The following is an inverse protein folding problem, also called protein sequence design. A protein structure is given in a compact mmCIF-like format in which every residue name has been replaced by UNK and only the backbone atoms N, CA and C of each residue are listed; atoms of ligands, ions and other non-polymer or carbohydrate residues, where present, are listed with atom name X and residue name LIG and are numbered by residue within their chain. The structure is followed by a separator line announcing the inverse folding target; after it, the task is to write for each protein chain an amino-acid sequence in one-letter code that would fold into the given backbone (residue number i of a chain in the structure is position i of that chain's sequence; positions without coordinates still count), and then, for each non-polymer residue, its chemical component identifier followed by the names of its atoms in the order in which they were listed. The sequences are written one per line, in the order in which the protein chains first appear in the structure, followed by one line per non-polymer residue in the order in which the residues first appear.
data_IF_463308264662
#
_entry.id   IF_463308264662
#
_cell.length_a   1.000
_cell.length_b   1.000
_cell.length_c   1.000
_cell.angle_alpha   90.00
_cell.angle_beta   90.00
_cell.angle_gamma   90.00
#
_symmetry.space_group_name_H-M   'P 1'
#
loop_
_entity.id
_entity.type
_entity.pdbx_description
1 polymer ?
#
# COMPACT_ATOMS: atom_id res chain seq x y z
N UNK A 1 25.90 8.48 -3.79
CA UNK A 1 25.01 9.54 -3.35
C UNK A 1 24.28 9.06 -2.34
N UNK A 2 24.19 9.00 -1.22
CA UNK A 2 23.25 9.10 0.04
C UNK A 2 22.12 9.63 -0.39
N UNK A 3 20.99 9.40 -0.79
CA UNK A 3 19.59 10.27 -0.70
C UNK A 3 19.37 9.93 0.56
N UNK A 4 19.57 11.21 1.01
CA UNK A 4 18.91 11.32 2.51
C UNK A 4 17.34 11.90 2.30
N UNK A 5 16.55 11.00 2.48
CA UNK A 5 15.14 11.12 2.62
C UNK A 5 14.93 11.42 3.20
N UNK A 6 14.99 13.39 3.42
CA UNK A 6 14.71 14.44 4.32
C UNK A 6 13.29 14.52 4.92
N UNK A 7 13.14 14.70 5.58
CA UNK A 7 11.78 15.67 5.96
C UNK A 7 10.94 15.93 4.36
N UNK A 8 10.23 15.42 4.21
CA UNK A 8 9.41 15.57 3.38
C UNK A 8 7.89 16.19 3.99
N UNK A 9 7.90 17.44 3.06
CA UNK A 9 6.46 17.73 3.23
C UNK A 9 5.37 16.65 3.67
N UNK A 10 4.47 17.28 5.21
CA UNK A 10 3.54 16.28 5.40
C UNK A 10 2.29 16.40 4.47
N UNK A 11 1.80 15.43 3.79
CA UNK A 11 0.81 15.73 2.42
C UNK A 11 -0.80 16.12 3.72
N UNK A 12 -0.96 15.68 5.15
CA UNK A 12 -1.66 15.22 5.74
C UNK A 12 -2.09 16.77 7.13
N UNK A 13 -2.93 17.00 7.37
CA UNK A 13 -2.89 17.88 8.36
C UNK A 13 -2.96 17.14 9.83
N UNK A 14 -2.55 17.84 10.42
CA UNK A 14 -2.91 16.79 12.20
C UNK A 14 -4.19 16.80 12.30
N UNK A 15 -4.05 15.27 13.20
CA UNK A 15 -3.12 14.63 13.53
C UNK A 15 -3.00 13.17 12.32
N UNK A 16 -2.38 13.59 11.12
CA UNK A 16 -2.06 12.28 10.47
C UNK A 16 -0.64 13.33 9.83
N UNK A 17 -0.42 11.85 9.24
CA UNK A 17 1.12 11.76 8.73
C UNK A 17 1.46 11.15 7.49
N UNK A 18 1.47 11.68 6.33
CA UNK A 18 1.53 10.85 5.55
C UNK A 18 2.75 11.56 4.71
N UNK A 19 3.79 11.05 4.26
CA UNK A 19 5.32 11.34 3.36
C UNK A 19 5.13 10.83 1.81
N UNK A 20 5.61 11.03 0.76
CA UNK A 20 5.33 11.03 -0.31
C UNK A 20 6.94 11.53 -0.96
N UNK A 21 7.66 10.09 -1.29
CA UNK A 21 8.77 10.15 -1.89
C UNK A 21 8.94 9.51 -3.39
N UNK A 22 8.60 10.53 -4.54
CA UNK A 22 8.75 10.11 -5.69
C UNK A 22 10.31 9.18 -6.36
N UNK A 23 10.15 8.82 -7.11
CA UNK A 23 11.77 7.60 -7.26
C UNK A 23 12.74 7.21 -6.53
N UNK A 24 11.59 6.43 -4.90
CA UNK A 24 12.34 5.92 -4.09
C UNK A 24 13.44 4.67 -4.61
N UNK A 25 12.27 3.92 -5.37
CA UNK A 25 13.60 3.22 -6.40
C UNK A 25 14.29 3.70 -7.41
N UNK A 26 15.00 3.45 -8.06
CA UNK A 26 15.45 3.61 -9.27
C UNK A 26 14.63 3.52 -10.51
N UNK A 27 14.83 3.64 -11.56
CA UNK A 27 14.03 3.08 -12.79
C UNK A 27 14.24 2.03 -13.12
N UNK A 28 15.41 1.65 -13.39
CA UNK A 28 15.81 0.21 -13.53
C UNK A 28 15.78 -0.81 -12.84
N UNK A 29 16.16 -0.26 -11.50
CA UNK A 29 15.44 -1.57 -10.43
C UNK A 29 13.78 -1.70 -10.21
N UNK A 30 13.14 -0.66 -10.25
CA UNK A 30 11.66 -0.43 -10.94
C UNK A 30 10.87 -1.13 -11.69
N UNK A 31 11.73 -1.11 -12.64
CA UNK A 31 11.01 -2.31 -13.92
C UNK A 31 11.19 -3.05 -13.52
N UNK A 32 13.05 -3.84 -12.97
CA UNK A 32 13.04 -5.42 -12.46
C UNK A 32 12.25 -5.70 -11.50
N UNK A 33 12.04 -5.04 -10.65
CA UNK A 33 10.86 -5.68 -9.32
C UNK A 33 9.11 -5.45 -9.76
N UNK A 34 8.82 -4.62 -11.32
CA UNK A 34 7.66 -5.05 -12.12
C UNK A 34 7.23 -6.51 -12.52
N UNK A 35 8.51 -6.61 -12.83
CA UNK A 35 9.01 -7.76 -14.01
C UNK A 35 8.41 -8.97 -13.32
N UNK A 36 9.58 -8.86 -12.23
CA UNK A 36 9.28 -10.47 -11.39
C UNK A 36 8.35 -10.17 -10.08
N UNK A 37 7.90 -9.31 -9.84
CA UNK A 37 6.25 -9.26 -8.66
C UNK A 37 5.18 -9.84 -9.48
N UNK A 38 5.16 -9.53 -10.81
CA UNK A 38 4.40 -10.05 -12.12
C UNK A 38 4.33 -11.33 -12.05
N UNK A 39 5.48 -12.18 -12.46
CA UNK A 39 5.70 -13.30 -12.48
C UNK A 39 5.48 -13.99 -11.64
N UNK A 40 6.54 -14.05 -10.35
CA UNK A 40 6.67 -14.84 -9.04
C UNK A 40 5.57 -14.54 -8.71
N UNK A 41 4.53 -13.90 -8.63
CA UNK A 41 3.66 -13.31 -7.19
C UNK A 41 2.19 -14.32 -7.40
N UNK A 42 1.64 -15.12 -6.22
CA UNK A 42 0.65 -16.12 -6.03
C UNK A 42 -0.72 -14.98 -6.63
N UNK A 43 -0.61 -14.09 -7.62
CA UNK A 43 -1.99 -13.63 -8.17
C UNK A 43 -3.41 -14.91 -7.40
N UNK A 44 -4.09 -13.79 -6.72
CA UNK A 44 -5.69 -14.28 -6.10
C UNK A 44 -6.73 -12.99 -6.80
N UNK A 45 -7.64 -13.47 -7.38
CA UNK A 45 -9.06 -12.15 -6.68
C UNK A 45 -9.91 -12.54 -6.09
N UNK A 46 -9.48 -12.70 -4.59
CA UNK A 46 -10.65 -13.15 -3.58
C UNK A 46 -11.89 -12.39 -3.86
N UNK A 47 -12.73 -12.88 -3.18
CA UNK A 47 -14.28 -12.60 -3.14
C UNK A 47 -14.27 -12.00 -1.54
N UNK A 48 -15.46 -10.71 -1.39
CA UNK A 48 -15.55 -10.01 -0.66
C UNK A 48 -17.60 -9.83 -0.73
N UNK A 49 -17.60 -9.89 0.94
CA UNK A 49 -19.27 -9.51 0.80
C UNK A 49 -19.22 -7.93 0.84
N UNK A 50 -20.24 -7.54 0.49
CA UNK A 50 -20.75 -6.12 -0.21
C UNK A 50 -21.92 -6.46 0.28
N UNK A 51 -22.84 -5.44 1.60
CA UNK A 51 -24.17 -5.26 1.64
C UNK A 51 -25.18 -7.02 1.45
N UNK A 52 -24.13 -8.12 1.86
CA UNK A 52 -24.30 -9.24 2.19
C UNK A 52 -24.46 -9.97 0.58
N UNK A 53 -23.92 -9.35 -0.37
CA UNK A 53 -23.52 -10.25 -2.05
C UNK A 53 -22.09 -10.20 -1.85
N UNK A 54 -21.76 -11.53 -2.16
CA UNK A 54 -20.33 -12.47 -2.43
C UNK A 54 -20.23 -11.57 -3.65
N UNK A 55 -19.05 -10.45 -4.04
CA UNK A 55 -18.24 -9.75 -4.78
C UNK A 55 -17.02 -9.97 -5.48
N UNK A 56 -16.47 -10.22 -6.37
CA UNK A 56 -14.79 -10.23 -6.57
C UNK A 56 -14.53 -9.53 -6.49
N UNK A 57 -13.17 -9.11 -5.70
CA UNK A 57 -12.89 -7.78 -5.76
C UNK A 57 -12.27 -6.74 -6.90
N UNK A 58 -11.95 -5.96 -7.52
CA UNK A 58 -11.44 -5.50 -8.49
C UNK A 58 -10.21 -5.25 -8.34
N UNK A 59 -9.73 -6.09 -8.25
CA UNK A 59 -8.09 -6.41 -8.36
C UNK A 59 -7.55 -7.75 -8.27
N UNK A 60 -6.21 -8.38 -7.79
CA UNK A 60 -5.79 -9.25 -7.74
C UNK A 60 -5.28 -8.88 -6.14
N UNK A 61 -4.98 -9.66 -5.85
CA UNK A 61 -3.91 -9.79 -4.44
C UNK A 61 -3.03 -10.57 -3.89
N UNK A 62 -2.30 -10.50 -3.56
CA UNK A 62 -1.38 -11.70 -2.72
C UNK A 62 -0.79 -11.16 -1.34
N UNK A 63 -0.78 -11.92 -0.07
CA UNK A 63 -0.33 -11.52 1.03
C UNK A 63 1.11 -12.12 1.95
N UNK A 64 2.11 -11.43 1.84
CA UNK A 64 3.19 -12.46 2.49
C UNK A 64 3.65 -11.65 3.61
N UNK A 65 4.15 -12.87 4.50
CA UNK A 65 5.22 -11.94 5.45
C UNK A 65 5.93 -13.15 6.29
N UNK A 66 5.90 -12.75 7.45
CA UNK A 66 6.63 -13.50 8.65
C UNK A 66 5.86 -15.06 8.63
N UNK A 67 6.78 -15.88 9.34
CA UNK A 67 5.99 -17.40 10.33
C UNK A 67 4.86 -16.81 10.51
N UNK A 68 3.53 -17.35 10.46
CA UNK A 68 2.39 -17.72 11.65
C UNK A 68 1.65 -15.99 11.19
N UNK A 69 1.77 -14.90 10.56
CA UNK A 69 1.40 -13.88 10.25
C UNK A 69 0.36 -14.10 9.74
N UNK A 70 -1.18 -13.38 9.95
CA UNK A 70 -2.46 -13.81 9.12
C UNK A 70 -2.85 -11.96 8.87
N UNK A 71 -3.53 -12.12 8.21
CA UNK A 71 -4.19 -10.75 7.98
C UNK A 71 -5.71 -10.92 7.55
N UNK A 72 -6.10 -10.28 8.28
CA UNK A 72 -7.99 -10.33 8.47
C UNK A 72 -8.81 -9.29 7.84
N UNK A 73 -9.66 -9.34 6.60
CA UNK A 73 -9.82 -7.92 6.21
C UNK A 73 -11.39 -8.79 5.33
N UNK A 74 -12.15 -7.90 5.43
CA UNK A 74 -13.97 -8.20 5.31
C UNK A 74 -14.21 -9.23 5.37
N UNK A 75 -13.81 -10.03 6.34
CA UNK A 75 -14.21 -11.37 6.66
C UNK A 75 -13.50 -12.45 6.44
N UNK A 76 -12.34 -11.89 5.10
CA UNK A 76 -11.35 -13.12 4.48
C UNK A 76 -10.08 -13.13 5.91
N UNK A 77 -9.46 -14.30 5.92
CA UNK A 77 -8.25 -14.39 6.84
C UNK A 77 -7.12 -15.26 5.92
N UNK A 78 -6.22 -14.26 5.44
CA UNK A 78 -5.14 -14.84 4.24
C UNK A 78 -4.02 -15.18 5.74
N UNK A 79 -3.38 -16.34 4.96
CA UNK A 79 -2.10 -17.09 5.80
C UNK A 79 -1.32 -16.32 5.17
N UNK A 80 -0.06 -15.44 5.72
CA UNK A 80 1.06 -15.31 4.70
C UNK A 80 2.22 -16.17 3.98
N UNK A 81 2.28 -16.00 3.03
CA UNK A 81 3.21 -16.98 2.02
C UNK A 81 4.61 -15.90 2.64
N UNK A 82 5.59 -17.11 2.55
CA UNK A 82 7.13 -16.84 2.83
C UNK A 82 7.37 -15.29 1.97
N UNK A 83 8.54 -15.19 2.36
CA UNK A 83 8.74 -13.61 1.80
C UNK A 83 9.62 -14.21 0.35
N UNK A 84 9.36 -13.83 -0.56
CA UNK A 84 10.41 -13.84 -1.72
C UNK A 84 11.48 -13.27 -1.65
N UNK A 85 13.05 -13.47 -2.39
CA UNK A 85 13.68 -12.48 -2.43
C UNK A 85 13.80 -11.34 -3.01
N UNK A 86 12.85 -10.89 -4.07
CA UNK A 86 12.13 -9.84 -4.69
C UNK A 86 11.73 -8.76 -3.56
N UNK A 87 10.55 -9.50 -2.81
CA UNK A 87 9.92 -8.42 -1.75
C UNK A 87 11.21 -8.39 -0.75
N UNK A 88 12.14 -9.46 -0.02
CA UNK A 88 13.00 -8.99 0.93
C UNK A 88 13.72 -8.24 0.75
N UNK A 89 14.07 -8.03 -0.74
CA UNK A 89 14.96 -6.70 -1.14
C UNK A 89 14.29 -5.90 -1.24
N UNK A 90 12.92 -5.77 -1.40
CA UNK A 90 12.03 -4.19 -1.59
C UNK A 90 12.19 -3.76 0.17
N UNK A 91 11.43 -4.90 0.72
CA UNK A 91 11.47 -4.40 2.48
C UNK A 91 12.71 -4.06 3.00
N UNK A 92 13.80 -4.60 2.62
CA UNK A 92 15.17 -3.91 3.57
C UNK A 92 15.52 -2.78 3.33
N UNK A 93 15.54 -2.66 1.80
CA UNK A 93 15.60 -0.90 0.92
C UNK A 93 15.15 -0.03 2.19
N UNK A 94 13.43 0.08 2.09
CA UNK A 94 12.48 0.54 3.02
C UNK A 94 12.84 0.65 4.55
N UNK A 95 13.40 -0.41 5.26
CA UNK A 95 13.75 -0.09 6.57
C UNK A 95 14.89 0.25 6.76
N UNK A 96 16.05 -0.17 5.68
CA UNK A 96 17.08 0.50 5.92
C UNK A 96 17.09 2.27 5.35
N UNK A 97 15.72 3.11 4.77
CA UNK A 97 15.92 4.00 4.75
C UNK A 97 15.23 5.05 5.86
N UNK A 98 14.49 4.20 6.68
CA UNK A 98 13.42 4.78 7.78
C UNK A 98 13.42 4.50 9.04
N UNK A 99 14.48 3.59 9.66
CA UNK A 99 14.79 2.75 10.88
C UNK A 99 13.45 2.22 10.89
N UNK A 100 12.86 1.35 10.92
CA UNK A 100 11.50 0.51 11.00
C UNK A 100 11.57 -0.45 10.26
N UNK A 101 10.32 -1.63 10.59
CA UNK A 101 10.67 -2.65 10.69
C UNK A 101 9.44 -3.10 9.85
N UNK A 102 9.05 -4.07 8.94
CA UNK A 102 7.48 -4.57 8.58
C UNK A 102 8.29 -6.31 8.78
N UNK A 103 6.76 -7.00 9.05
CA UNK A 103 6.46 -8.24 9.13
C UNK A 103 5.53 -8.78 8.04
N UNK A 104 5.20 -8.16 7.47
CA UNK A 104 4.08 -8.24 6.26
C UNK A 104 4.02 -7.31 5.05
N UNK A 105 3.30 -7.64 3.85
CA UNK A 105 3.41 -7.10 3.00
C UNK A 105 2.27 -7.99 1.91
N UNK A 106 1.07 -7.05 1.38
CA UNK A 106 0.11 -7.06 0.84
C UNK A 106 0.16 -6.64 -0.37
N UNK A 107 0.23 -7.41 -1.62
CA UNK A 107 0.08 -6.82 -2.95
C UNK A 107 -0.88 -6.75 -3.49
N UNK A 108 -1.13 -5.38 -4.16
CA UNK A 108 -2.33 -4.97 -4.74
C UNK A 108 -2.01 -4.89 -6.39
N UNK A 109 -2.78 -6.11 -7.83
CA UNK A 109 -2.31 -5.66 -8.70
C UNK A 109 -3.57 -5.12 -9.46
N UNK A 110 -3.69 -3.79 -9.77
CA UNK A 110 -4.65 -3.23 -10.56
C UNK A 110 -4.41 -3.54 -11.95
N UNK A 111 -5.59 -4.15 -12.71
CA UNK A 111 -4.96 -4.84 -14.13
C UNK A 111 -4.84 -3.61 -15.31
N UNK A 112 -5.92 -2.72 -15.03
CA UNK A 112 -6.86 -1.36 -15.71
C UNK A 112 -7.47 -0.48 -14.92
N UNK A 113 -7.54 0.79 -15.64
CA UNK A 113 -7.83 1.84 -14.89
C UNK A 113 -9.59 1.50 -14.23
N UNK A 114 -10.00 0.27 -14.64
CA UNK A 114 -11.24 0.37 -14.07
C UNK A 114 -11.36 -0.70 -12.38
N UNK A 115 -10.12 -1.06 -12.25
CA UNK A 115 -10.13 -1.37 -10.94
C UNK A 115 -9.46 -0.60 -10.26
N UNK A 116 -9.87 -0.75 -8.54
CA UNK A 116 -9.71 0.04 -7.77
C UNK A 116 -9.70 -0.40 -6.49
N UNK A 117 -9.68 0.63 -5.34
CA UNK A 117 -9.82 0.46 -4.04
C UNK A 117 -10.86 1.41 -3.69
N UNK A 118 -11.99 1.22 -2.95
CA UNK A 118 -12.80 2.29 -1.86
C UNK A 118 -12.18 2.39 -0.93
N UNK A 119 -13.03 3.73 -0.81
CA UNK A 119 -12.33 4.79 0.52
C UNK A 119 -11.92 3.47 2.00
N UNK A 120 -11.13 3.11 2.72
CA UNK A 120 -11.04 2.76 4.05
C UNK A 120 -10.19 3.60 4.44
N UNK A 121 -9.57 2.57 5.76
CA UNK A 121 -8.60 2.65 6.95
C UNK A 121 -8.09 1.34 7.07
N UNK A 122 -6.55 1.74 7.43
CA UNK A 122 -5.70 0.16 7.52
C UNK A 122 -5.85 0.61 9.54
N UNK A 123 -6.86 0.22 10.03
CA UNK A 123 -7.63 -0.03 11.32
C UNK A 123 -7.38 -0.98 11.96
N UNK A 124 -7.05 -2.20 11.23
CA UNK A 124 -7.42 -3.87 11.76
C UNK A 124 -6.38 -4.33 12.98
N UNK A 125 -7.05 -4.68 14.60
CA UNK A 125 -6.28 -5.37 15.23
C UNK A 125 -4.92 -5.61 15.35
N UNK A 126 -4.63 -6.47 14.60
CA UNK A 126 -3.28 -6.87 13.94
C UNK A 126 -2.10 -6.02 13.84
N UNK A 127 -2.40 -5.36 12.85
CA UNK A 127 -1.64 -3.81 12.28
C UNK A 127 -1.21 -3.10 13.26
N UNK A 128 -1.74 -2.80 15.16
CA UNK A 128 -1.15 -2.35 15.99
C UNK A 128 -2.48 -1.27 16.34
N UNK A 129 -1.68 -0.22 17.38
CA UNK A 129 -2.53 0.77 17.65
C UNK A 129 -2.06 2.33 16.19
N UNK A 130 -0.69 2.26 16.14
CA UNK A 130 -0.07 3.57 15.10
C UNK A 130 0.66 2.48 14.19
N UNK A 131 -0.01 2.17 13.32
CA UNK A 131 0.88 1.51 12.23
C UNK A 131 1.78 1.97 11.01
N UNK A 132 2.94 2.04 11.06
CA UNK A 132 3.88 2.77 9.95
C UNK A 132 3.46 1.67 8.66
N UNK A 133 2.95 2.30 7.70
CA UNK A 133 2.51 1.33 5.87
C UNK A 133 3.53 1.91 5.38
N UNK A 134 4.06 1.10 5.01
CA UNK A 134 5.01 2.07 3.49
C UNK A 134 4.29 1.32 2.24
N UNK A 135 3.43 2.09 1.25
CA UNK A 135 2.95 1.41 -0.09
C UNK A 135 4.32 1.75 -1.14
N UNK A 136 4.75 0.88 -1.96
CA UNK A 136 5.43 0.88 -2.91
C UNK A 136 4.58 0.70 -4.36
N UNK A 137 4.58 1.80 -5.26
CA UNK A 137 3.87 1.42 -6.47
C UNK A 137 5.06 1.61 -7.71
N UNK A 138 4.83 0.69 -8.43
CA UNK A 138 5.64 0.24 -9.72
C UNK A 138 4.74 0.32 -11.17
N UNK A 139 5.05 0.64 -12.37
CA UNK A 139 3.74 0.63 -13.52
C UNK A 139 3.67 1.72 -13.66
N UNK A 140 2.04 1.56 -13.84
CA UNK A 140 1.55 3.16 -14.50
C UNK A 140 1.25 3.54 -13.44
N UNK A 141 1.29 5.11 -13.60
CA UNK A 141 0.87 6.00 -11.98
C UNK A 141 -0.37 5.86 -11.97
N UNK A 142 -1.21 6.14 -11.36
CA UNK A 142 -2.25 5.82 -10.46
C UNK A 142 -2.53 7.32 -9.26
N UNK A 143 -3.90 8.16 -9.26
CA UNK A 143 -3.98 9.03 -8.44
C UNK A 143 -4.63 7.99 -7.34
N UNK A 144 -3.85 8.69 -5.85
CA UNK A 144 -4.39 7.90 -4.66
C UNK A 144 -4.72 9.01 -3.75
N UNK A 145 -5.95 9.05 -2.81
CA UNK A 145 -6.34 10.14 -2.28
C UNK A 145 -7.15 9.92 -0.86
N UNK A 146 -6.54 10.76 -0.15
CA UNK A 146 -6.57 10.85 1.66
C UNK A 146 -8.34 12.36 1.55
N UNK A 147 -8.48 11.42 2.43
CA UNK A 147 -9.87 12.55 3.19
C UNK A 147 -10.43 12.16 4.88
N UNK A 148 -10.17 13.25 5.39
CA UNK A 148 -10.62 13.55 6.92
C UNK A 148 -11.89 12.43 7.14
N UNK A 149 -11.65 11.30 7.74
CA UNK A 149 -12.53 10.00 7.93
C UNK A 149 -14.07 10.47 8.78
N UNK A 150 -14.07 11.64 9.78
CA UNK A 150 -15.15 12.29 10.08
C UNK A 150 -15.82 13.41 9.13
N UNK A 151 -15.15 13.93 8.60
CA UNK A 151 -15.55 15.61 8.12
C UNK A 151 -16.14 15.11 6.22
N UNK A 152 -15.29 13.89 5.96
CA UNK A 152 -14.91 13.42 4.80
C UNK A 152 -13.72 15.15 4.16
N UNK A 153 -13.21 15.62 4.44
CA UNK A 153 -13.23 16.73 3.52
C UNK A 153 -11.50 16.97 4.03
N UNK A 154 -10.55 18.00 3.70
CA UNK A 154 -10.41 18.15 2.47
C UNK A 154 -10.54 16.89 1.69
N UNK A 155 -10.07 16.72 0.83
CA UNK A 155 -9.71 15.28 -0.29
C UNK A 155 -8.24 16.04 -0.75
N UNK A 156 -6.96 15.38 -0.36
CA UNK A 156 -5.87 15.40 -0.87
C UNK A 156 -5.41 14.37 -1.59
N UNK A 157 -5.28 14.78 -2.82
CA UNK A 157 -4.41 13.54 -4.28
C UNK A 157 -3.10 13.70 -4.17
N UNK A 158 -2.70 12.69 -4.71
CA UNK A 158 -0.88 12.45 -5.06
C UNK A 158 -1.42 11.76 -5.96
N UNK A 159 -0.11 11.69 -6.94
CA UNK A 159 0.09 10.85 -8.11
C UNK A 159 1.46 9.76 -7.49
N UNK A 160 0.87 8.73 -7.43
CA UNK A 160 2.02 7.66 -7.12
C UNK A 160 2.79 7.29 -8.52
N UNK A 161 3.76 7.34 -8.81
CA UNK A 161 4.60 7.42 -9.88
C UNK A 161 5.09 5.97 -9.76
N UNK A 162 5.72 5.55 -10.90
CA UNK A 162 6.64 4.51 -11.30
C UNK A 162 7.92 4.35 -10.12
N UNK A 163 8.00 3.05 -9.51
CA UNK A 163 9.33 3.41 -8.09
C UNK A 163 8.82 4.28 -7.03
N UNK A 164 7.98 5.06 -6.91
CA UNK A 164 7.44 5.94 -5.56
C UNK A 164 7.35 5.08 -4.23
N UNK A 165 7.30 5.84 -3.38
CA UNK A 165 7.05 5.20 -2.09
C UNK A 165 6.37 6.61 -1.11
N UNK A 166 5.56 5.66 -0.55
CA UNK A 166 4.08 6.51 0.54
C UNK A 166 4.39 6.30 1.53
N UNK A 167 5.15 6.45 2.25
CA UNK A 167 5.03 6.27 3.87
C UNK A 167 3.52 6.97 5.18
N UNK A 168 3.22 6.04 5.73
CA UNK A 168 1.64 6.40 6.42
C UNK A 168 2.05 5.78 7.95
N UNK A 169 2.10 7.05 9.28
CA UNK A 169 1.91 6.91 10.22
C UNK A 169 1.62 8.02 11.20
N UNK A 170 1.64 7.46 12.23
CA UNK A 170 0.89 8.03 13.57
C UNK A 170 -0.64 7.57 13.75
N UNK A 171 -1.11 8.74 13.90
CA UNK A 171 -2.50 8.74 13.86
C UNK A 171 -3.28 8.65 12.66
N UNK A 172 -2.56 8.44 11.62
CA UNK A 172 -3.40 8.57 10.01
C UNK A 172 -4.73 7.50 9.67
N UNK A 173 -4.45 6.18 10.48
CA UNK A 173 -4.86 5.75 10.17
C UNK A 173 -6.59 5.90 11.13
N UNK A 174 -6.35 6.74 11.77
CA UNK A 174 -7.65 6.78 12.72
C UNK A 174 -8.25 8.04 12.37
N UNK A 175 -7.68 8.89 11.77
CA UNK A 175 -8.44 10.11 11.47
C UNK A 175 -8.33 10.50 10.00
N UNK A 176 -7.93 9.41 8.90
CA UNK A 176 -8.15 9.61 7.07
C UNK A 176 -8.58 8.77 6.95
N UNK A 177 -8.81 8.17 6.06
CA UNK A 177 -9.24 7.15 4.83
C UNK A 177 -8.73 7.61 3.65
N UNK A 178 -8.39 6.65 3.36
CA UNK A 178 -7.72 6.90 1.52
C UNK A 178 -8.50 5.79 0.56
N UNK A 179 -8.06 5.87 -0.81
CA UNK A 179 -8.56 5.14 -1.63
C UNK A 179 -7.98 5.26 -2.92
N UNK A 180 -7.51 4.20 -3.87
CA UNK A 180 -7.32 4.62 -5.49
C UNK A 180 -8.69 4.29 -6.05
N UNK A 181 -8.79 5.40 -6.75
CA UNK A 181 -10.24 5.80 -7.43
C UNK A 181 -10.08 5.06 -8.73
N UNK A 182 -11.16 4.77 -9.21
CA UNK A 182 -10.72 4.36 -11.26
C UNK A 182 -10.59 5.43 -11.87
N UNK A 183 -9.93 5.21 -12.88
CA UNK A 183 -9.16 6.16 -13.92
C UNK A 183 -9.53 6.19 -15.07
N UNK A 184 -9.76 7.20 -15.61
CA UNK A 184 -10.12 7.21 -17.39
C UNK A 184 -9.14 7.09 -17.67
N UNK A 185 -8.70 6.04 -18.71
CA UNK A 185 -7.46 6.10 -19.78
C UNK A 185 -7.57 5.92 -21.00
#
# INVERSE_FOLDING_TARGET
MEKIYGDHVNLLTIPGEAFFHPGFFMEDDSYMYLDKLTEETEWKQEPIKIFGKTVLQPRFTAFYGDEDVSYTYSGITMNALPWTSTLQRIKENIETAFDTKFNACLLNHYRDGKDYMGWHRDNERNLGKFPVIASVSFGASRIFQFRNYKDKLPIVSIELTHGSLLIMKGETQHYWEHRLPKTVI
#
